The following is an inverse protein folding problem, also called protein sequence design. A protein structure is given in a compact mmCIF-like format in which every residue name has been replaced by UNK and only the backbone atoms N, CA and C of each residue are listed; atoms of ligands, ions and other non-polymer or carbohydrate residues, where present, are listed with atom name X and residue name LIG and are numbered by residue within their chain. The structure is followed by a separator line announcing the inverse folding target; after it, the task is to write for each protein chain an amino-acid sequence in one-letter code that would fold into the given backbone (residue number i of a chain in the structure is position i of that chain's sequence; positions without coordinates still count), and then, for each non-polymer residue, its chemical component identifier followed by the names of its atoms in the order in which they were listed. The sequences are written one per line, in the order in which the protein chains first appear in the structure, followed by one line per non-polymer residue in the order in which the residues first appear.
data_IF_287444844913
#
_entry.id   IF_287444844913
#
_cell.length_a   1.000
_cell.length_b   1.000
_cell.length_c   1.000
_cell.angle_alpha   90.00
_cell.angle_beta   90.00
_cell.angle_gamma   90.00
#
_symmetry.space_group_name_H-M   'P 1'
#
loop_
_entity.id
_entity.type
_entity.pdbx_description
1 polymer ?
#
# COMPACT_ATOMS: atom_id res chain seq x y z
N UNK A 1 -37.04 16.99 60.08
CA UNK A 1 -35.25 17.81 60.55
C UNK A 1 -34.32 17.24 60.31
N UNK A 2 -33.67 17.93 58.73
CA UNK A 2 -32.14 18.21 58.29
C UNK A 2 -31.95 17.93 56.97
N UNK A 3 -31.50 18.20 56.25
CA UNK A 3 -31.67 18.52 55.15
C UNK A 3 -29.74 18.25 54.68
N UNK A 4 -29.37 18.26 53.82
CA UNK A 4 -28.08 18.31 53.00
C UNK A 4 -28.21 16.93 51.52
N UNK A 5 -28.59 17.40 50.54
CA UNK A 5 -28.06 18.49 49.54
C UNK A 5 -26.33 17.82 49.30
N UNK A 6 -26.21 16.95 48.44
CA UNK A 6 -25.23 16.86 47.53
C UNK A 6 -25.43 15.97 46.11
N UNK A 7 -25.54 17.32 45.12
CA UNK A 7 -25.63 16.78 43.68
C UNK A 7 -24.25 17.08 43.24
N UNK A 8 -23.68 15.41 43.00
CA UNK A 8 -22.59 15.31 42.24
C UNK A 8 -22.74 14.60 41.50
N UNK A 9 -22.44 15.73 39.98
CA UNK A 9 -22.22 15.67 38.86
C UNK A 9 -21.66 14.17 37.71
N UNK A 10 -22.92 14.36 36.37
CA UNK A 10 -21.99 13.62 35.30
C UNK A 10 -20.55 14.33 35.13
N UNK A 11 -20.18 12.96 35.03
CA UNK A 11 -18.74 13.49 34.30
C UNK A 11 -18.45 12.12 33.31
N UNK A 12 -19.42 12.11 32.03
CA UNK A 12 -18.86 11.80 30.58
C UNK A 12 -17.87 12.41 30.69
N UNK A 13 -16.35 11.65 31.02
CA UNK A 13 -15.40 11.63 30.29
C UNK A 13 -15.22 10.55 29.37
N UNK A 14 -15.38 11.00 28.56
CA UNK A 14 -14.81 10.36 26.85
C UNK A 14 -13.26 10.68 26.95
N UNK A 15 -12.45 9.68 27.68
CA UNK A 15 -10.97 9.81 26.92
C UNK A 15 -10.78 8.24 26.73
N UNK A 16 -11.39 8.22 24.91
CA UNK A 16 -10.47 7.45 23.70
C UNK A 16 -9.54 8.39 24.06
N UNK A 17 -8.24 7.59 24.93
CA UNK A 17 -6.84 7.77 24.88
C UNK A 17 -6.22 7.93 22.77
N UNK A 18 -5.94 8.95 22.95
CA UNK A 18 -5.34 9.37 21.79
C UNK A 18 -3.96 8.91 22.27
N UNK A 19 -3.61 7.66 21.60
CA UNK A 19 -2.54 7.43 21.60
C UNK A 19 -1.84 8.25 20.16
N UNK A 20 -0.62 8.45 20.40
CA UNK A 20 0.51 8.85 19.49
C UNK A 20 0.10 8.54 18.29
N UNK A 21 -0.52 9.25 17.44
CA UNK A 21 -0.61 9.20 15.93
C UNK A 21 0.43 8.13 15.24
N UNK A 22 0.94 6.96 15.88
CA UNK A 22 1.37 6.45 15.60
C UNK A 22 1.18 5.04 14.16
N UNK A 23 1.29 5.10 13.47
CA UNK A 23 0.83 3.39 12.25
C UNK A 23 1.17 2.20 12.71
N UNK A 24 0.19 1.57 12.76
CA UNK A 24 -0.17 0.24 14.09
C UNK A 24 -1.11 -0.64 12.74
N UNK A 25 -0.33 -1.45 12.84
CA UNK A 25 -0.62 -2.53 11.15
C UNK A 25 -1.13 -1.56 10.16
N UNK A 26 -0.55 -0.98 9.73
CA UNK A 26 -1.00 0.11 8.87
C UNK A 26 0.69 0.07 7.75
N UNK A 27 0.62 0.68 6.81
CA UNK A 27 1.67 1.07 5.76
C UNK A 27 1.47 2.54 4.80
N UNK A 28 2.01 3.43 4.49
CA UNK A 28 2.64 4.28 3.80
C UNK A 28 3.83 4.71 3.44
N UNK A 29 4.07 4.80 2.00
CA UNK A 29 5.49 4.87 2.05
C UNK A 29 5.29 5.36 0.15
N UNK A 30 6.50 5.53 -0.62
CA UNK A 30 7.38 6.00 -1.54
C UNK A 30 8.30 4.88 -2.18
N UNK A 31 8.30 4.26 -3.26
CA UNK A 31 9.51 3.25 -4.00
C UNK A 31 9.31 3.82 -5.09
N UNK A 32 10.45 2.97 -5.39
CA UNK A 32 10.90 2.99 -7.06
C UNK A 32 10.65 1.54 -7.39
N UNK A 33 10.61 1.86 -8.87
CA UNK A 33 10.89 0.19 -9.56
C UNK A 33 11.59 0.68 -10.58
N UNK A 34 13.09 -0.65 -10.85
CA UNK A 34 13.94 -0.50 -11.49
C UNK A 34 13.98 -0.76 -13.14
N UNK A 35 12.13 -1.12 -13.35
CA UNK A 35 11.55 -1.92 -14.35
C UNK A 35 11.76 -0.69 -15.97
N UNK A 36 11.62 0.68 -15.18
CA UNK A 36 11.56 1.92 -16.07
C UNK A 36 12.16 3.13 -15.64
N UNK A 37 13.74 3.65 -16.12
CA UNK A 37 13.94 4.73 -15.28
C UNK A 37 13.22 5.96 -15.55
N UNK A 38 12.60 6.95 -14.20
CA UNK A 38 12.21 8.01 -14.12
C UNK A 38 10.73 7.49 -13.18
N UNK A 39 10.49 6.37 -12.75
CA UNK A 39 9.09 6.13 -12.33
C UNK A 39 9.20 6.39 -10.42
N UNK A 40 8.36 7.29 -9.80
CA UNK A 40 8.10 7.44 -8.88
C UNK A 40 6.76 6.84 -8.27
N UNK A 41 6.95 5.80 -7.11
CA UNK A 41 5.34 4.53 -6.94
C UNK A 41 5.20 5.16 -5.69
N UNK A 42 4.09 5.38 -4.87
CA UNK A 42 3.22 5.06 -3.95
C UNK A 42 2.32 4.27 -3.73
N UNK A 43 2.37 4.04 -2.01
CA UNK A 43 1.30 3.02 -1.42
C UNK A 43 0.89 3.65 -0.24
N UNK A 44 -0.57 2.21 -0.20
CA UNK A 44 -1.00 2.68 1.48
C UNK A 44 -1.71 1.93 1.57
N UNK A 45 -1.83 1.03 3.02
CA UNK A 45 -2.08 -0.55 3.37
C UNK A 45 -2.93 -0.29 4.75
N UNK A 46 -3.93 -0.57 4.92
CA UNK A 46 -4.57 -0.31 6.14
C UNK A 46 -6.24 -0.99 5.79
N UNK A 47 -6.56 -1.11 7.10
CA UNK A 47 -7.78 -2.01 6.91
C UNK A 47 -8.91 -1.48 5.88
N UNK A 48 -8.96 -0.08 6.18
CA UNK A 48 -9.79 0.58 5.24
C UNK A 48 -9.30 0.82 3.76
N UNK A 49 -8.13 0.66 3.05
CA UNK A 49 -7.71 1.12 1.86
C UNK A 49 -6.15 0.43 1.61
N UNK A 50 -6.35 -0.51 0.62
CA UNK A 50 -5.06 -0.63 -0.36
C UNK A 50 -4.87 0.33 -1.45
N UNK A 51 -3.83 0.66 -1.82
CA UNK A 51 -3.43 1.43 -2.80
C UNK A 51 -2.14 1.65 -3.03
N UNK A 52 -2.07 1.62 -4.89
CA UNK A 52 -0.66 2.19 -5.32
C UNK A 52 -0.89 2.59 -6.03
N UNK A 53 0.32 3.41 -6.60
CA UNK A 53 -0.01 4.16 -8.01
C UNK A 53 1.62 4.61 -8.50
N UNK A 54 1.47 4.64 -9.67
CA UNK A 54 2.96 5.19 -10.13
C UNK A 54 2.80 5.62 -11.44
N UNK A 55 3.65 6.99 -11.70
CA UNK A 55 3.60 8.08 -12.86
C UNK A 55 5.28 8.01 -13.96
N UNK A 56 5.35 8.05 -14.59
CA UNK A 56 6.17 8.34 -15.26
C UNK A 56 6.44 9.56 -16.29
N UNK A 57 6.83 10.70 -16.34
CA UNK A 57 6.95 11.96 -16.81
C UNK A 57 8.06 11.90 -17.58
N UNK A 58 7.77 10.95 -18.98
CA UNK A 58 8.68 11.12 -19.94
C UNK A 58 9.16 9.69 -20.07
N UNK A 59 9.57 9.64 -21.15
CA UNK A 59 10.27 8.27 -21.88
C UNK A 59 10.71 8.21 -23.72
N UNK A 60 11.89 8.32 -23.45
CA UNK A 60 12.74 8.04 -24.68
C UNK A 60 12.53 6.74 -25.22
N UNK A 61 11.74 6.09 -26.19
CA UNK A 61 11.48 5.10 -26.02
C UNK A 61 10.53 4.63 -26.24
N UNK A 62 10.06 3.05 -26.75
CA UNK A 62 9.01 2.56 -27.60
C UNK A 62 7.76 2.03 -27.64
N UNK A 63 7.55 2.92 -26.04
CA UNK A 63 6.00 3.90 -26.00
C UNK A 63 6.32 4.86 -25.79
N UNK A 64 5.78 5.95 -26.47
CA UNK A 64 6.21 7.36 -26.34
C UNK A 64 5.50 7.98 -26.03
N UNK A 65 5.65 8.10 -24.56
CA UNK A 65 4.81 9.42 -23.82
C UNK A 65 4.69 9.06 -22.15
N UNK A 66 3.98 9.42 -21.17
CA UNK A 66 3.98 9.30 -20.09
C UNK A 66 3.05 7.90 -19.68
N UNK A 67 3.48 7.41 -18.87
CA UNK A 67 3.31 6.02 -18.24
C UNK A 67 2.35 6.36 -16.71
N UNK A 68 1.16 5.63 -16.85
CA UNK A 68 0.95 6.03 -15.15
C UNK A 68 -0.20 4.59 -14.96
N UNK A 69 -0.14 4.41 -13.06
CA UNK A 69 -1.04 3.34 -13.20
C UNK A 69 -1.15 3.48 -12.03
N UNK A 70 -3.14 3.32 -11.25
CA UNK A 70 -3.74 3.83 -10.22
C UNK A 70 -4.17 2.50 -9.90
N UNK A 71 -4.13 2.05 -8.84
CA UNK A 71 -4.73 0.94 -7.69
C UNK A 71 -5.51 1.43 -6.99
N UNK A 72 -6.78 0.79 -6.66
CA UNK A 72 -6.95 1.57 -5.34
C UNK A 72 -8.18 0.01 -4.96
N UNK A 73 -8.46 -0.25 -3.96
CA UNK A 73 -9.09 -1.70 -3.15
C UNK A 73 -10.74 -1.00 -3.57
N UNK A 74 -11.28 -1.42 -4.03
CA UNK A 74 -12.83 -1.06 -4.22
C UNK A 74 -13.88 -1.98 -2.79
N UNK A 75 -12.91 -3.38 -2.09
CA UNK A 75 -13.20 -4.07 -0.84
C UNK A 75 -11.76 -4.98 -0.12
N UNK A 76 -11.99 -4.81 0.43
CA UNK A 76 -10.86 -5.47 1.28
C UNK A 76 -11.60 -6.66 2.13
N UNK A 77 -11.69 -8.09 1.89
CA UNK A 77 -12.06 -9.22 2.30
C UNK A 77 -11.50 -9.75 3.58
N UNK A 78 -9.88 -9.70 3.47
CA UNK A 78 -9.20 -10.37 4.44
C UNK A 78 -8.26 -9.39 4.51
N UNK A 79 -7.77 -9.15 5.79
CA UNK A 79 -6.46 -8.02 6.65
C UNK A 79 -6.16 -8.46 8.07
N UNK A 80 -4.59 -9.19 7.47
CA UNK A 80 -4.11 -9.70 8.57
C UNK A 80 -2.54 -9.25 8.98
N UNK A 81 -2.54 -8.59 9.97
CA UNK A 81 -1.27 -8.31 10.30
C UNK A 81 -0.59 -9.38 11.44
N UNK A 82 0.23 -10.23 10.81
CA UNK A 82 0.88 -10.63 11.50
C UNK A 82 2.64 -10.19 12.38
N UNK A 83 2.33 -9.94 13.55
CA UNK A 83 2.96 -9.43 14.44
C UNK A 83 4.39 -10.52 14.71
N UNK A 84 4.44 -11.72 14.59
CA UNK A 84 6.04 -12.40 14.84
C UNK A 84 6.74 -12.45 13.43
N UNK A 85 5.75 -12.08 12.08
CA UNK A 85 6.54 -12.82 10.94
C UNK A 85 6.39 -10.61 10.18
N UNK A 86 6.31 -10.04 11.13
CA UNK A 86 6.20 -8.25 11.01
C UNK A 86 5.66 -7.89 9.64
N UNK A 87 4.70 -8.95 9.08
CA UNK A 87 3.77 -8.97 7.87
C UNK A 87 2.24 -8.61 8.03
N UNK A 88 2.16 -7.77 7.08
CA UNK A 88 0.96 -7.38 7.09
C UNK A 88 0.28 -7.56 5.23
N UNK A 89 -1.01 -8.60 5.44
CA UNK A 89 -1.46 -9.07 4.30
C UNK A 89 -2.80 -8.93 4.40
N UNK A 90 -2.96 -8.18 2.89
CA UNK A 90 -4.52 -7.96 2.64
C UNK A 90 -5.19 -8.45 1.21
N UNK A 91 -6.36 -8.69 1.15
CA UNK A 91 -6.59 -8.94 -0.16
C UNK A 91 -7.74 -9.00 -0.44
N UNK A 92 -8.85 -8.87 -1.72
CA UNK A 92 -9.76 -8.45 -2.07
C UNK A 92 -9.83 -8.01 -3.50
N UNK A 93 -10.82 -7.26 -3.67
CA UNK A 93 -11.56 -6.60 -4.92
C UNK A 93 -10.73 -5.18 -5.26
N UNK A 94 -9.79 -5.06 -6.34
CA UNK A 94 -9.02 -3.60 -6.87
C UNK A 94 -9.40 -3.48 -8.33
N UNK A 95 -9.75 -2.11 -8.19
CA UNK A 95 -9.83 -1.37 -9.59
C UNK A 95 -8.55 -0.81 -10.05
N UNK A 96 -7.84 -0.83 -11.15
CA UNK A 96 -6.51 -0.99 -11.76
C UNK A 96 -6.67 -0.13 -12.91
N UNK A 97 -6.39 1.26 -13.02
CA UNK A 97 -6.31 2.11 -14.16
C UNK A 97 -4.84 2.43 -15.23
N UNK A 98 -4.32 1.45 -15.64
CA UNK A 98 -3.08 2.16 -16.74
C UNK A 98 -3.54 2.78 -17.73
N UNK A 99 -2.49 4.05 -18.09
CA UNK A 99 -2.48 4.48 -18.90
C UNK A 99 -1.09 5.18 -19.71
N UNK A 100 -0.79 4.32 -21.20
CA UNK A 100 0.37 4.66 -21.74
C UNK A 100 0.01 6.07 -23.11
N UNK A 101 0.95 6.58 -23.38
CA UNK A 101 0.65 7.71 -24.10
C UNK A 101 -0.14 8.72 -24.31
N UNK A 102 -1.01 8.99 -22.84
CA UNK A 102 -1.91 9.91 -22.34
C UNK A 102 -3.56 8.83 -23.15
N UNK A 103 -3.26 7.79 -23.25
CA UNK A 103 -4.46 7.12 -23.48
C UNK A 103 -4.61 5.84 -22.49
N UNK A 104 -5.80 5.16 -22.01
CA UNK A 104 -6.32 4.26 -20.81
C UNK A 104 -6.32 3.00 -22.02
N UNK A 105 -4.92 2.44 -21.55
CA UNK A 105 -4.72 1.08 -22.30
C UNK A 105 -5.67 0.22 -21.56
N UNK A 106 -6.01 0.69 -20.18
CA UNK A 106 -6.92 -0.75 -19.04
C UNK A 106 -7.57 0.31 -18.22
N UNK A 107 -8.88 -0.06 -18.13
CA UNK A 107 -9.62 0.15 -16.09
C UNK A 107 -10.16 -1.20 -15.99
N UNK A 108 -9.86 -1.81 -15.36
CA UNK A 108 -10.32 -3.41 -14.68
C UNK A 108 -10.43 -3.37 -13.41
N UNK A 109 -11.40 -4.15 -12.91
CA UNK A 109 -11.32 -4.96 -11.49
C UNK A 109 -11.02 -5.90 -11.44
N UNK A 110 -10.09 -6.75 -10.38
CA UNK A 110 -9.74 -7.78 -10.68
C UNK A 110 -9.14 -7.95 -9.05
N UNK A 111 -9.09 -9.33 -8.46
CA UNK A 111 -8.38 -9.82 -7.17
C UNK A 111 -7.12 -9.09 -6.61
N UNK A 112 -6.84 -9.02 -5.84
CA UNK A 112 -5.33 -8.69 -5.53
C UNK A 112 -4.72 -9.12 -3.72
N UNK A 113 -3.58 -9.26 -4.39
CA UNK A 113 -3.08 -9.83 -2.80
C UNK A 113 -1.62 -8.78 -2.53
N UNK A 114 -2.01 -7.88 -1.52
CA UNK A 114 -1.27 -6.78 -1.06
C UNK A 114 -0.44 -7.57 0.00
N UNK A 115 0.81 -7.11 0.42
CA UNK A 115 2.06 -7.72 1.40
C UNK A 115 2.84 -6.37 1.33
N UNK A 116 3.00 -6.17 2.93
CA UNK A 116 3.87 -5.08 3.30
C UNK A 116 4.41 -5.73 4.18
N UNK A 117 5.96 -5.34 4.14
CA UNK A 117 7.12 -6.15 5.47
C UNK A 117 7.19 -4.43 6.13
N UNK A 118 7.49 -4.79 7.58
CA UNK A 118 7.95 -4.55 8.31
C UNK A 118 9.76 -4.73 8.56
N UNK A 119 10.43 -3.81 8.31
CA UNK A 119 11.78 -4.70 8.24
C UNK A 119 12.81 -3.52 9.36
N UNK A 120 11.89 -2.78 9.81
CA UNK A 120 12.47 -1.74 11.19
C UNK A 120 13.37 -2.68 11.63
N UNK A 121 14.95 -2.07 12.29
CA UNK A 121 15.79 -3.04 12.74
C UNK A 121 15.91 -4.30 12.34
N UNK A 122 16.24 -4.41 10.68
CA UNK A 122 16.99 -5.67 9.84
C UNK A 122 18.30 -4.69 9.43
N UNK A 123 18.17 -3.57 9.29
CA UNK A 123 18.91 -3.01 8.35
C UNK A 123 18.54 -2.88 6.69
N UNK A 124 17.29 -3.41 6.25
CA UNK A 124 16.94 -3.45 5.35
C UNK A 124 15.57 -2.31 5.36
N UNK A 125 15.60 -1.43 4.33
CA UNK A 125 14.29 -0.74 4.14
C UNK A 125 12.87 -1.67 4.42
N UNK A 126 11.75 -1.03 4.44
CA UNK A 126 10.34 -1.77 4.30
C UNK A 126 10.10 -2.28 2.79
N UNK A 127 8.73 -2.80 2.87
CA UNK A 127 8.75 -3.31 1.79
C UNK A 127 6.84 -3.58 1.18
N UNK A 128 6.62 -2.85 0.29
CA UNK A 128 5.34 -3.47 -0.22
C UNK A 128 5.15 -3.90 -1.09
N UNK A 129 4.47 -4.87 -1.66
CA UNK A 129 3.96 -5.61 -3.17
C UNK A 129 2.64 -5.84 -2.82
N UNK A 130 1.84 -5.47 -4.33
CA UNK A 130 0.53 -6.11 -4.19
C UNK A 130 0.75 -6.92 -5.45
N UNK A 131 0.17 -7.92 -5.59
CA UNK A 131 0.18 -9.14 -6.33
C UNK A 131 -1.44 -9.62 -7.36
N UNK A 132 -1.88 -9.81 -8.58
CA UNK A 132 -2.75 -9.24 -8.91
C UNK A 132 -2.43 -9.54 -10.68
N UNK A 133 -3.27 -10.26 -11.54
CA UNK A 133 -3.72 -10.41 -12.62
C UNK A 133 -4.80 -9.84 -13.63
N UNK A 134 -4.50 -9.25 -14.58
CA UNK A 134 -5.98 -8.57 -15.43
C UNK A 134 -5.26 -8.75 -16.93
N UNK A 135 -6.31 -8.82 -17.83
CA UNK A 135 -5.53 -8.97 -19.26
C UNK A 135 -4.43 -8.00 -19.79
N UNK A 136 -4.07 -6.81 -19.57
CA UNK A 136 -2.78 -6.41 -19.40
C UNK A 136 -1.63 -6.78 -18.68
N UNK A 137 -1.79 -6.61 -17.27
CA UNK A 137 -0.62 -7.26 -16.44
C UNK A 137 -1.33 -8.93 -16.23
N UNK A 138 -0.19 -9.66 -16.88
CA UNK A 138 -0.20 -10.89 -16.99
C UNK A 138 1.04 -11.63 -17.34
N UNK A 139 1.73 -12.92 -16.81
CA UNK A 139 2.97 -13.36 -17.18
C UNK A 139 3.07 -13.30 -18.70
N UNK A 140 4.54 -12.56 -19.46
CA UNK A 140 4.34 -12.96 -20.81
C UNK A 140 4.26 -11.47 -21.59
N UNK A 141 3.71 -10.16 -20.38
CA UNK A 141 3.53 -9.04 -21.03
C UNK A 141 5.22 -8.45 -20.54
N UNK A 142 6.02 -7.91 -21.12
CA UNK A 142 6.95 -7.32 -20.45
C UNK A 142 7.36 -6.33 -19.43
N UNK A 143 6.25 -5.74 -19.43
CA UNK A 143 5.90 -4.91 -17.98
C UNK A 143 5.34 -5.95 -16.73
N UNK A 144 5.07 -7.06 -17.00
CA UNK A 144 4.64 -7.44 -15.88
C UNK A 144 5.68 -8.63 -14.71
N UNK A 145 6.10 -7.95 -14.05
CA UNK A 145 7.28 -8.77 -12.97
C UNK A 145 6.58 -9.82 -12.59
N UNK A 146 7.05 -11.09 -12.79
CA UNK A 146 6.40 -12.01 -11.88
C UNK A 146 6.02 -12.10 -10.26
N UNK A 147 4.81 -12.17 -10.02
CA UNK A 147 4.65 -12.88 -8.87
C UNK A 147 5.65 -14.00 -8.28
N UNK A 148 5.98 -14.14 -7.07
CA UNK A 148 6.97 -14.36 -6.22
C UNK A 148 6.61 -15.43 -5.46
N UNK A 149 4.93 -14.83 -4.94
CA UNK A 149 3.93 -15.73 -4.11
C UNK A 149 2.39 -15.79 -4.37
N UNK A 150 2.25 -16.12 -5.76
CA UNK A 150 1.30 -16.11 -6.73
C UNK A 150 1.33 -16.84 -7.68
N UNK A 151 1.82 -17.71 -8.35
CA UNK A 151 1.75 -18.56 -10.08
C UNK A 151 1.45 -17.88 -10.49
N UNK A 152 1.37 -17.46 -11.58
CA UNK A 152 0.53 -16.98 -12.58
C UNK A 152 0.30 -15.82 -12.39
N UNK A 153 0.70 -15.02 -11.58
CA UNK A 153 0.39 -13.49 -11.26
C UNK A 153 1.59 -12.51 -11.28
N UNK A 154 1.17 -10.76 -11.87
CA UNK A 154 2.38 -10.27 -11.44
C UNK A 154 2.56 -9.83 -10.26
N UNK A 155 3.49 -9.23 -9.77
CA UNK A 155 3.84 -8.27 -8.75
C UNK A 155 4.22 -7.02 -9.11
N UNK A 156 3.59 -5.73 -8.43
CA UNK A 156 3.83 -4.45 -8.46
C UNK A 156 4.25 -4.25 -7.44
N UNK A 157 5.56 -3.44 -6.61
CA UNK A 157 5.90 -3.21 -5.55
C UNK A 157 7.57 -3.08 -5.50
N UNK A 158 7.79 -2.76 -4.10
CA UNK A 158 9.50 -3.17 -4.42
C UNK A 158 9.63 -1.96 -2.69
N UNK A 159 10.80 -1.86 -2.74
CA UNK A 159 11.68 -1.91 -1.20
C UNK A 159 11.20 0.05 -0.99
N UNK A 160 10.99 0.31 0.03
CA UNK A 160 10.63 1.95 0.31
C UNK A 160 12.60 2.58 0.11
N UNK A 161 11.95 4.30 -0.82
CA UNK A 161 13.30 4.64 -0.80
C UNK A 161 14.02 5.19 0.55
N UNK A 162 15.15 4.91 1.02
CA UNK A 162 15.85 5.53 1.78
C UNK A 162 16.74 7.22 1.23
N UNK A 163 16.31 7.99 1.70
CA UNK A 163 17.60 8.57 1.18
C UNK A 163 18.02 9.74 2.56
N UNK A 164 19.08 9.91 2.71
CA UNK A 164 19.89 10.41 3.35
C UNK A 164 19.79 10.00 4.67
N UNK A 165 19.57 8.33 5.13
CA UNK A 165 19.60 7.88 6.04
C UNK A 165 17.84 7.59 6.51
N UNK A 166 17.23 8.28 6.42
CA UNK A 166 15.51 8.41 5.88
C UNK A 166 14.64 7.70 4.91
N UNK A 167 13.69 6.88 5.42
CA UNK A 167 12.72 6.56 4.58
C UNK A 167 11.88 7.19 4.33
N UNK A 168 11.58 6.89 3.44
CA UNK A 168 10.43 7.75 2.55
C UNK A 168 8.91 7.05 2.72
N UNK A 169 8.51 7.08 4.18
CA UNK A 169 7.40 5.83 4.44
C UNK A 169 7.81 5.24 5.75
N UNK A 170 7.00 4.24 5.74
CA UNK A 170 6.94 3.50 6.99
C UNK A 170 5.74 2.13 7.04
N UNK A 171 5.78 1.31 7.48
CA UNK A 171 5.32 0.04 7.55
C UNK A 171 5.43 -0.38 8.86
N UNK A 172 4.39 -0.31 9.45
CA UNK A 172 4.78 -0.81 11.04
C UNK A 172 3.71 -1.68 11.50
N UNK A 173 4.15 -2.68 11.84
CA UNK A 173 3.47 -3.82 12.38
C UNK A 173 3.52 -4.10 13.80
N UNK A 174 2.22 -3.78 14.85
CA UNK A 174 2.60 -3.43 16.43
C UNK A 174 3.19 -4.66 17.14
N UNK A 175 3.84 -4.32 17.96
CA UNK A 175 3.89 -5.17 19.30
C UNK A 175 2.72 -6.36 19.35
#
# INVERSE_FOLDING_TARGET
MGRNLCLGALLLAGISAVGPNDIRDEGVGTYTDPSVANQISNFTINRQMVSCGVGMVGASGALSGPFAMLMYAKDIQFYHADHAGKTITASGRMRSITQTGGMTVEDVEHDFLAIAVDNAGTGSPDRFDVHFTTPFWKPGNPLCTPSTVHPGWCRFGGDLIVSGGTQLGDVSVGP
#
